data_IF_349978699958
#
_entry.id   IF_349978699958
#
_cell.length_a   1.000
_cell.length_b   1.000
_cell.length_c   1.000
_cell.angle_alpha   90.00
_cell.angle_beta   90.00
_cell.angle_gamma   90.00
#
_symmetry.space_group_name_H-M   'P 1'
#
loop_
_entity.id
_entity.type
_entity.pdbx_description
1 polymer ?
#
# COMPACT_ATOMS: atom_id res chain seq x y z
N UNK A 1 -3.93 37.81 -5.38
CA UNK A 1 -2.83 36.32 -5.85
C UNK A 1 -2.07 36.20 -6.90
N UNK A 2 -0.89 35.55 -6.47
CA UNK A 2 0.29 35.70 -7.10
C UNK A 2 0.50 34.39 -7.45
N UNK A 3 1.56 34.56 -8.84
CA UNK A 3 1.66 33.33 -9.73
C UNK A 3 1.70 32.16 -8.98
N UNK A 4 2.70 32.01 -8.30
CA UNK A 4 2.80 30.87 -7.04
C UNK A 4 1.74 30.51 -6.25
N UNK A 5 0.84 31.05 -6.27
CA UNK A 5 -0.48 30.88 -5.26
C UNK A 5 -1.59 30.06 -6.75
N UNK A 6 -1.28 30.40 -7.62
CA UNK A 6 -2.05 29.73 -8.58
C UNK A 6 -1.60 28.25 -9.02
N UNK A 7 -0.46 28.59 -9.30
CA UNK A 7 0.22 27.05 -9.11
C UNK A 7 -0.37 25.46 -7.91
N UNK A 8 -0.27 26.24 -6.77
CA UNK A 8 -0.31 25.62 -6.00
C UNK A 8 -2.09 25.23 -5.49
N UNK A 9 -2.61 25.81 -6.47
CA UNK A 9 -4.36 25.69 -6.39
C UNK A 9 -4.69 24.91 -7.31
N UNK A 10 -4.01 24.82 -8.54
CA UNK A 10 -4.34 24.84 -9.97
C UNK A 10 -5.01 23.20 -9.49
N UNK A 11 -4.48 21.93 -9.20
CA UNK A 11 -5.31 20.57 -8.98
C UNK A 11 -6.38 21.28 -8.71
N UNK A 12 -6.71 21.55 -7.40
CA UNK A 12 -7.98 21.98 -7.15
C UNK A 12 -9.22 22.96 -8.02
N UNK A 13 -8.67 23.65 -8.46
CA UNK A 13 -9.33 24.27 -9.58
C UNK A 13 -9.98 23.32 -10.97
N UNK A 14 -8.64 22.70 -11.55
CA UNK A 14 -9.00 22.24 -12.46
C UNK A 14 -9.91 20.50 -11.74
N UNK A 15 -9.79 20.16 -10.71
CA UNK A 15 -10.91 19.12 -10.19
C UNK A 15 -12.05 20.01 -9.70
N UNK A 16 -12.34 21.02 -10.05
CA UNK A 16 -13.57 21.59 -9.66
C UNK A 16 -14.09 21.44 -8.10
N UNK A 17 -12.63 21.18 -7.15
CA UNK A 17 -12.80 21.29 -5.62
C UNK A 17 -12.36 22.67 -4.75
N UNK A 18 -12.27 23.79 -5.53
CA UNK A 18 -11.76 24.82 -5.06
C UNK A 18 -12.82 25.64 -4.54
N UNK A 19 -12.97 26.25 -2.96
CA UNK A 19 -13.90 27.38 -2.85
C UNK A 19 -14.70 28.32 -3.38
N UNK A 20 -15.64 28.82 -3.75
CA UNK A 20 -15.87 29.55 -4.77
C UNK A 20 -15.27 31.00 -4.69
N UNK A 21 -14.93 31.91 -3.58
CA UNK A 21 -14.10 32.86 -3.18
C UNK A 21 -12.67 32.51 -3.65
N UNK A 22 -11.84 31.70 -3.68
CA UNK A 22 -10.76 31.41 -4.11
C UNK A 22 -10.91 31.37 -6.07
N UNK A 23 -12.00 30.71 -6.69
CA UNK A 23 -11.75 30.72 -7.71
C UNK A 23 -12.13 32.07 -8.43
N UNK A 24 -13.22 33.02 -8.22
CA UNK A 24 -13.30 34.13 -8.04
C UNK A 24 -11.71 34.98 -8.02
N UNK A 25 -10.87 35.10 -7.03
CA UNK A 25 -9.32 35.44 -7.32
C UNK A 25 -8.52 34.53 -8.44
N UNK A 26 -8.69 33.41 -8.34
CA UNK A 26 -7.89 32.99 -9.66
C UNK A 26 -8.36 33.43 -10.55
N UNK A 27 -9.74 33.13 -11.17
CA UNK A 27 -10.09 33.92 -12.25
C UNK A 27 -10.09 35.04 -12.63
N UNK A 28 -9.94 35.61 -11.35
CA UNK A 28 -9.57 37.47 -11.78
C UNK A 28 -7.95 37.39 -12.64
N UNK A 29 -7.33 36.93 -11.83
CA UNK A 29 -5.38 36.68 -12.35
C UNK A 29 -5.52 35.64 -13.28
N UNK A 30 -6.05 34.98 -13.88
CA UNK A 30 -6.13 34.18 -15.11
C UNK A 30 -6.63 35.22 -15.93
N UNK A 31 -7.40 36.49 -16.20
CA UNK A 31 -7.69 37.19 -16.83
C UNK A 31 -6.43 38.33 -17.04
N UNK A 32 -5.52 38.53 -15.90
CA UNK A 32 -4.83 39.46 -15.87
C UNK A 32 -2.85 39.26 -16.62
N UNK A 33 -3.11 37.55 -16.13
CA UNK A 33 -1.72 37.04 -16.06
C UNK A 33 -2.17 35.75 -17.92
N UNK A 34 -1.20 36.62 -18.98
CA UNK A 34 -1.06 35.22 -19.90
C UNK A 34 -0.14 34.21 -19.75
N UNK A 35 0.47 34.06 -18.73
CA UNK A 35 1.64 33.17 -18.29
C UNK A 35 0.92 31.67 -17.89
N UNK A 36 0.04 32.20 -16.68
CA UNK A 36 -0.59 31.30 -15.66
C UNK A 36 -2.07 30.73 -17.08
N UNK A 37 -2.59 31.52 -17.39
CA UNK A 37 -3.05 30.84 -18.35
C UNK A 37 -2.96 30.02 -19.48
N UNK A 38 -1.92 29.89 -19.72
CA UNK A 38 -1.24 29.23 -20.88
C UNK A 38 -0.85 27.79 -20.16
N UNK A 39 -0.42 27.79 -19.10
CA UNK A 39 -0.49 26.53 -18.05
C UNK A 39 -1.73 25.87 -17.50
N UNK A 40 -2.76 26.56 -17.35
CA UNK A 40 -4.36 26.29 -17.23
C UNK A 40 -4.31 25.77 -18.25
N UNK A 41 -4.70 25.77 -19.54
CA UNK A 41 -4.88 25.44 -20.94
C UNK A 41 -4.38 24.20 -20.88
N UNK A 42 -2.73 23.93 -21.08
CA UNK A 42 -2.04 23.51 -21.69
C UNK A 42 -2.46 21.83 -20.46
N UNK A 43 -3.05 22.38 -19.46
CA UNK A 43 -3.44 20.83 -18.49
C UNK A 43 -4.33 20.46 -18.96
N UNK A 44 -5.33 21.56 -18.91
CA UNK A 44 -6.82 21.19 -19.11
C UNK A 44 -6.92 20.21 -20.58
N UNK A 45 -6.13 20.22 -21.66
CA UNK A 45 -5.64 19.77 -22.78
C UNK A 45 -5.04 18.49 -22.32
N UNK A 46 -4.49 18.41 -21.63
CA UNK A 46 -4.03 16.90 -21.22
C UNK A 46 -4.94 16.51 -20.76
N UNK A 47 -5.65 16.56 -19.75
CA UNK A 47 -6.79 15.53 -18.88
C UNK A 47 -7.13 15.82 -20.22
N UNK A 48 -8.01 16.46 -20.84
CA UNK A 48 -9.05 16.12 -21.98
C UNK A 48 -8.20 14.92 -23.26
N UNK A 49 -7.12 15.05 -23.15
CA UNK A 49 -6.47 13.86 -24.10
C UNK A 49 -6.51 12.79 -23.17
N UNK A 50 -6.38 12.68 -22.34
CA UNK A 50 -6.89 11.50 -21.40
C UNK A 50 -7.97 10.49 -21.22
N UNK A 51 -9.29 11.97 -21.41
CA UNK A 51 -10.65 11.16 -21.12
C UNK A 51 -10.86 10.99 -22.56
N UNK A 52 -10.15 11.22 -23.02
CA UNK A 52 -10.58 10.09 -24.80
C UNK A 52 -9.55 8.84 -25.12
N UNK A 53 -8.98 8.68 -24.09
CA UNK A 53 -8.59 7.09 -24.37
C UNK A 53 -10.23 6.46 -23.88
N UNK A 54 -9.89 4.82 -24.47
CA UNK A 54 -10.84 4.15 -24.39
C UNK A 54 -10.55 3.47 -22.74
N UNK A 55 -12.15 3.00 -22.18
CA UNK A 55 -11.37 2.53 -20.53
C UNK A 55 -10.98 0.93 -21.11
N UNK A 56 -10.06 0.56 -20.05
CA UNK A 56 -9.23 -0.92 -20.32
C UNK A 56 -11.06 -1.99 -19.93
N UNK A 57 -10.91 -2.93 -21.15
CA UNK A 57 -11.92 -3.90 -20.67
C UNK A 57 -11.60 -4.06 -19.40
N UNK A 58 -12.78 -4.53 -18.77
CA UNK A 58 -13.15 -5.05 -17.57
C UNK A 58 -12.42 -6.22 -16.82
N UNK A 59 -12.01 -6.28 -16.18
CA UNK A 59 -10.89 -6.93 -15.54
C UNK A 59 -11.11 -8.48 -15.42
N UNK A 60 -11.04 -9.43 -15.72
CA UNK A 60 -11.64 -10.76 -16.02
C UNK A 60 -11.86 -11.27 -14.76
N UNK A 61 -12.84 -11.47 -14.16
CA UNK A 61 -13.50 -11.98 -13.07
C UNK A 61 -12.33 -12.60 -12.55
N UNK A 62 -11.84 -13.13 -11.58
CA UNK A 62 -11.01 -14.06 -10.92
C UNK A 62 -12.27 -14.59 -10.15
N UNK A 63 -12.14 -15.78 -10.35
CA UNK A 63 -12.69 -17.04 -9.22
C UNK A 63 -12.19 -16.73 -8.05
N UNK A 64 -13.55 -16.54 -7.12
CA UNK A 64 -13.23 -16.20 -6.05
C UNK A 64 -13.11 -17.49 -5.38
N UNK A 65 -11.73 -18.05 -4.85
CA UNK A 65 -11.33 -19.27 -4.45
C UNK A 65 -11.82 -19.33 -3.43
N UNK A 66 -12.84 -20.89 -3.89
CA UNK A 66 -13.67 -20.87 -2.51
C UNK A 66 -12.58 -21.70 -1.36
N UNK A 67 -12.65 -21.12 0.03
CA UNK A 67 -11.75 -21.50 0.53
C UNK A 67 -12.51 -23.25 1.23
N UNK A 68 -11.68 -24.34 0.60
CA UNK A 68 -12.57 -25.23 0.76
C UNK A 68 -12.69 -25.50 2.77
N UNK A 69 -13.56 -26.25 2.97
CA UNK A 69 -13.95 -26.33 4.37
C UNK A 69 -13.09 -27.75 4.83
N UNK A 70 -12.09 -28.14 3.82
CA UNK A 70 -11.34 -29.31 3.95
C UNK A 70 -9.73 -28.94 4.31
N UNK A 71 -9.72 -28.03 4.50
CA UNK A 71 -8.08 -27.70 4.85
C UNK A 71 -7.95 -27.91 6.68
N UNK A 72 -8.66 -27.90 7.12
CA UNK A 72 -8.56 -28.18 8.99
C UNK A 72 -8.82 -29.74 9.04
N UNK A 73 -8.97 -30.16 8.45
CA UNK A 73 -8.99 -32.09 8.32
C UNK A 73 -7.54 -32.57 8.04
N UNK A 74 -6.55 -31.68 6.92
CA UNK A 74 -5.57 -32.00 6.65
C UNK A 74 -4.18 -31.57 7.53
N UNK A 75 -4.81 -30.71 8.47
CA UNK A 75 -4.09 -29.92 9.46
C UNK A 75 -3.81 -30.90 10.56
N UNK A 76 -4.99 -31.89 11.19
CA UNK A 76 -5.38 -32.59 12.28
C UNK A 76 -4.57 -33.85 11.97
N UNK A 77 -4.57 -34.62 11.08
CA UNK A 77 -4.31 -35.58 10.45
C UNK A 77 -2.63 -35.33 10.58
N UNK A 78 -2.18 -34.67 9.86
CA UNK A 78 -0.54 -34.46 9.98
C UNK A 78 -0.20 -34.35 11.53
N UNK A 79 -0.75 -33.57 12.10
CA UNK A 79 -0.37 -33.51 13.91
C UNK A 79 -0.63 -34.85 14.33
N UNK A 80 -1.81 -35.31 14.15
CA UNK A 80 -1.79 -37.09 14.95
C UNK A 80 -0.72 -37.20 14.59
N UNK A 81 -0.32 -37.77 13.21
CA UNK A 81 0.75 -38.59 11.91
C UNK A 81 2.16 -38.29 13.04
N UNK A 82 2.44 -36.39 13.07
CA UNK A 82 3.76 -36.55 14.03
C UNK A 82 3.41 -36.74 15.37
N UNK A 83 3.10 -36.64 16.16
CA UNK A 83 2.71 -37.15 17.54
C UNK A 83 3.14 -38.24 17.75
N UNK A 84 2.14 -39.15 16.92
CA UNK A 84 2.20 -40.61 16.85
C UNK A 84 3.68 -41.08 16.60
N UNK A 85 4.51 -40.59 15.52
CA UNK A 85 5.98 -41.31 15.10
C UNK A 85 6.80 -40.73 16.19
N UNK A 86 6.34 -39.54 16.68
CA UNK A 86 7.65 -39.20 17.71
C UNK A 86 7.58 -39.52 19.06
N UNK A 87 6.47 -40.01 19.51
CA UNK A 87 6.64 -41.30 20.43
C UNK A 87 7.20 -42.30 20.42
N UNK A 88 6.63 -43.00 18.89
CA UNK A 88 7.20 -44.56 18.83
C UNK A 88 8.72 -44.47 18.51
N UNK A 89 9.03 -43.17 17.92
CA UNK A 89 10.69 -43.28 17.60
C UNK A 89 11.54 -43.14 18.37
N UNK A 90 11.32 -42.86 20.28
CA UNK A 90 11.94 -41.93 20.88
C UNK A 90 13.51 -43.39 21.03
N UNK A 91 14.43 -42.48 20.63
CA UNK A 91 15.51 -43.27 20.74
C UNK A 91 16.13 -43.37 22.33
N UNK A 92 16.04 -44.60 22.73
CA UNK A 92 17.28 -44.52 24.24
C UNK A 92 18.68 -44.14 24.21
N UNK A 93 18.63 -43.04 24.59
CA UNK A 93 19.63 -42.74 24.60
C UNK A 93 20.71 -43.36 25.72
N UNK A 94 21.54 -44.31 24.98
CA UNK A 94 22.67 -44.19 25.42
C UNK A 94 24.06 -43.39 25.86
N UNK A 95 23.83 -42.66 26.37
CA UNK A 95 25.03 -41.19 26.53
C UNK A 95 26.19 -42.10 26.68
N UNK A 96 27.04 -42.31 25.69
CA UNK A 96 28.60 -42.20 25.76
C UNK A 96 28.64 -40.57 26.19
N UNK A 97 29.71 -40.71 26.76
CA UNK A 97 30.09 -39.30 27.43
C UNK A 97 31.09 -38.66 26.04
N UNK A 98 30.84 -37.07 25.96
CA UNK A 98 31.28 -37.00 25.03
C UNK A 98 33.17 -36.16 25.09
N UNK A 99 33.71 -36.59 24.43
CA UNK A 99 35.13 -36.15 24.03
C UNK A 99 34.80 -34.57 23.44
N UNK A 100 35.30 -33.34 24.22
CA UNK A 100 35.16 -32.18 23.47
C UNK A 100 36.38 -31.93 22.39
N UNK A 101 35.93 -32.21 20.71
CA UNK A 101 36.14 -31.66 19.94
C UNK A 101 35.65 -29.83 19.77
N UNK A 102 37.26 -29.05 20.05
CA UNK A 102 37.10 -27.43 20.05
C UNK A 102 36.59 -27.33 18.50
N UNK A 103 35.94 -26.14 18.37
CA UNK A 103 36.27 -25.75 17.36
C UNK A 103 35.08 -25.62 15.98
N UNK A 104 33.98 -25.55 15.81
CA UNK A 104 33.06 -24.75 14.65
C UNK A 104 32.34 -23.43 15.01
N UNK A 105 32.39 -22.49 14.56
CA UNK A 105 31.98 -21.20 14.63
C UNK A 105 30.61 -21.46 14.27
N UNK A 106 29.58 -20.66 14.85
CA UNK A 106 28.55 -20.08 14.97
C UNK A 106 27.76 -19.28 13.70
N UNK A 107 27.11 -20.57 13.13
CA UNK A 107 26.30 -20.28 11.63
C UNK A 107 25.39 -19.48 11.98
N UNK A 108 25.45 -18.14 11.52
CA UNK A 108 24.06 -16.76 12.52
C UNK A 108 23.08 -17.08 11.12
N UNK A 109 22.54 -18.03 11.39
CA UNK A 109 20.69 -17.54 10.47
C UNK A 109 20.77 -16.05 10.02
N UNK A 110 20.48 -15.95 8.70
CA UNK A 110 20.08 -14.56 8.43
C UNK A 110 18.25 -14.79 8.36
N UNK A 111 17.84 -14.12 9.46
CA UNK A 111 16.44 -14.16 9.32
C UNK A 111 16.08 -13.37 8.06
N UNK A 112 14.88 -13.96 7.06
CA UNK A 112 14.09 -13.25 5.99
C UNK A 112 13.25 -12.44 6.75
N UNK A 113 13.32 -10.86 6.54
CA UNK A 113 12.38 -9.86 6.70
C UNK A 113 12.57 -8.96 7.74
N UNK A 114 13.27 -8.11 8.33
CA UNK A 114 13.98 -6.78 8.74
C UNK A 114 13.91 -5.76 8.20
N UNK A 115 12.98 -4.74 8.03
CA UNK A 115 13.70 -3.33 7.49
C UNK A 115 14.25 -2.70 8.38
N UNK A 116 15.71 -2.76 7.88
CA UNK A 116 16.73 -1.84 8.77
C UNK A 116 16.03 -0.59 9.77
N UNK A 117 16.52 -0.51 10.79
CA UNK A 117 15.76 0.56 12.05
C UNK A 117 16.30 2.17 11.82
N UNK A 118 17.65 1.63 11.08
CA UNK A 118 18.34 2.95 10.48
C UNK A 118 17.68 3.94 9.80
N UNK A 119 17.19 3.05 8.41
CA UNK A 119 16.15 3.39 7.67
C UNK A 119 14.90 4.68 8.35
N UNK A 120 14.31 3.82 9.06
CA UNK A 120 13.24 3.96 9.76
C UNK A 120 13.47 5.72 10.51
N UNK A 121 14.83 5.74 10.84
CA UNK A 121 15.06 7.21 11.32
C UNK A 121 14.82 8.22 10.31
N UNK A 122 15.99 7.95 8.95
CA UNK A 122 15.61 8.51 8.43
C UNK A 122 14.52 9.09 7.58
N UNK A 123 12.96 8.14 7.61
CA UNK A 123 11.86 8.39 7.30
C UNK A 123 11.16 9.74 8.08
N UNK A 124 10.98 10.62 7.15
CA UNK A 124 10.73 12.13 7.32
C UNK A 124 9.12 12.22 7.20
N UNK A 125 8.50 12.13 8.25
CA UNK A 125 7.25 12.91 8.85
C UNK A 125 6.68 13.33 7.61
N UNK A 126 6.68 14.49 7.28
CA UNK A 126 6.40 15.56 6.31
C UNK A 126 6.02 14.97 4.60
N UNK A 127 6.72 13.88 4.46
CA UNK A 127 6.00 12.62 3.86
C UNK A 127 4.16 11.92 3.35
N UNK A 128 3.93 12.45 4.82
CA UNK A 128 2.88 11.35 5.26
C UNK A 128 1.73 11.98 4.83
N UNK A 129 1.83 13.15 4.74
CA UNK A 129 0.65 14.17 4.62
C UNK A 129 -0.58 14.11 3.49
N UNK A 130 -0.04 13.47 2.41
CA UNK A 130 -0.81 13.07 0.99
C UNK A 130 -1.43 11.10 1.22
N UNK A 131 -0.63 10.91 2.24
CA UNK A 131 -1.46 9.34 2.08
C UNK A 131 -2.53 9.84 2.94
N UNK A 132 -2.76 10.19 4.88
CA UNK A 132 -3.40 10.75 5.34
C UNK A 132 -5.05 10.96 4.86
N UNK A 133 -4.83 11.71 3.94
CA UNK A 133 -6.53 12.46 3.67
C UNK A 133 -6.75 11.05 2.67
N UNK A 134 -6.13 10.50 1.50
CA UNK A 134 -6.65 9.47 1.17
C UNK A 134 -7.45 7.86 2.29
N UNK A 135 -6.07 7.81 3.35
CA UNK A 135 -6.98 7.08 3.44
C UNK A 135 -8.06 7.17 4.93
N UNK A 136 -8.41 8.30 5.13
CA UNK A 136 -9.39 8.56 6.06
C UNK A 136 -10.89 8.63 4.78
N UNK A 137 -10.62 8.99 3.83
CA UNK A 137 -11.64 8.72 2.09
C UNK A 137 -11.99 7.37 1.91
N UNK A 138 -10.87 6.12 2.03
CA UNK A 138 -11.12 5.18 2.22
C UNK A 138 -11.52 4.50 2.92
N UNK A 139 -11.41 4.55 4.25
CA UNK A 139 -11.69 4.60 5.75
C UNK A 139 -13.51 4.76 5.71
N UNK A 140 -13.69 6.01 4.94
CA UNK A 140 -15.20 5.91 5.06
C UNK A 140 -16.24 5.10 4.03
N UNK A 141 -15.21 4.82 2.78
CA UNK A 141 -15.86 3.65 1.70
C UNK A 141 -16.35 2.65 2.13
N UNK A 142 -15.29 1.98 3.38
CA UNK A 142 -15.64 0.77 3.55
C UNK A 142 -17.04 0.97 4.94
N UNK A 143 -16.91 1.69 5.40
CA UNK A 143 -17.63 1.76 6.50
C UNK A 143 -19.35 1.88 6.27
N UNK A 144 -19.26 2.69 4.67
CA UNK A 144 -20.74 2.46 3.46
C UNK A 144 -21.51 1.02 3.24
N UNK A 145 -21.68 0.26 4.01
CA UNK A 145 -22.63 -0.81 4.09
C UNK A 145 -23.00 -1.06 2.93
N UNK A 146 -23.44 -1.72 2.12
CA UNK A 146 -24.48 -2.16 0.59
C UNK A 146 -25.78 -1.43 1.50
N UNK A 147 -26.46 0.09 0.72
CA UNK A 147 -27.47 0.41 0.63
C UNK A 147 -28.61 -1.01 -0.10
N UNK A 148 -29.62 -1.34 1.48
CA UNK A 148 -30.67 -2.70 0.70
C UNK A 148 -31.42 -1.83 -0.35
#
# INVERSE_FOLDING_TARGET
MICNDVQNSLADYLGGELPAAERDHLDDHLRDCPACRREVDSLHNTLAAMNRLDAPPAPIAFPRRRRSVVTPFAYAAVLLFGIGLGWMLKPTDDRSPSNPIAGVGSIRLVSAGGVDAEWLKSFDAQQARPFTRNLAAFARGLSAGPVQ
#
